data_IF_251217037705
#
_entry.id   IF_251217037705
#
_cell.length_a   1.000
_cell.length_b   1.000
_cell.length_c   1.000
_cell.angle_alpha   90.00
_cell.angle_beta   90.00
_cell.angle_gamma   90.00
#
_symmetry.space_group_name_H-M   'P 1'
#
loop_
_entity.id
_entity.type
_entity.pdbx_description
1 polymer ?
#
# COMPACT_ATOMS: atom_id res chain seq x y z
N UNK A 1 7.95 29.39 1.17
CA UNK A 1 8.15 28.28 2.17
C UNK A 1 7.85 28.58 3.26
N UNK A 2 7.43 28.14 4.26
CA UNK A 2 7.13 28.27 5.86
C UNK A 2 8.26 27.23 6.27
N UNK A 3 9.53 27.85 6.22
CA UNK A 3 10.08 27.03 7.73
C UNK A 3 9.65 27.70 8.92
N UNK A 4 8.86 26.51 9.96
CA UNK A 4 8.13 27.08 10.76
C UNK A 4 9.12 25.77 11.65
N UNK A 5 10.11 26.33 12.42
CA UNK A 5 10.65 25.51 13.52
C UNK A 5 9.91 25.44 14.69
N UNK A 6 9.07 25.60 15.32
CA UNK A 6 8.35 25.41 16.52
C UNK A 6 6.58 25.85 16.31
N UNK A 7 6.03 24.93 16.74
CA UNK A 7 4.41 25.03 17.05
C UNK A 7 4.49 26.18 18.26
N UNK A 8 3.82 27.50 18.62
CA UNK A 8 3.91 27.76 19.45
C UNK A 8 2.21 27.92 20.10
N UNK A 9 1.92 27.15 21.40
CA UNK A 9 0.92 27.48 22.29
C UNK A 9 0.55 28.65 22.47
N UNK A 10 0.16 29.73 22.51
CA UNK A 10 0.09 31.00 23.47
C UNK A 10 -0.15 30.29 24.74
N UNK A 11 0.14 31.41 25.94
CA UNK A 11 0.02 30.88 27.03
C UNK A 11 -1.03 31.83 27.64
N UNK A 12 -2.40 31.26 28.38
CA UNK A 12 -3.41 31.84 28.62
C UNK A 12 -4.08 32.81 28.15
N UNK A 13 -5.41 31.90 27.49
CA UNK A 13 -6.65 32.90 27.90
C UNK A 13 -7.48 32.16 28.86
N UNK A 14 -7.63 32.27 30.15
CA UNK A 14 -8.14 31.86 31.20
C UNK A 14 -9.64 30.91 31.09
N UNK A 15 -10.09 31.02 29.95
CA UNK A 15 -11.53 30.70 29.54
C UNK A 15 -11.61 29.15 29.11
N UNK A 16 -12.46 28.00 30.01
CA UNK A 16 -12.31 26.95 29.00
C UNK A 16 -13.41 26.97 27.82
N UNK A 17 -12.71 26.51 27.07
CA UNK A 17 -13.33 26.00 25.99
C UNK A 17 -14.23 24.41 25.55
N UNK A 18 -15.69 25.08 25.86
CA UNK A 18 -16.24 23.89 25.52
C UNK A 18 -17.64 24.73 24.89
N UNK A 19 -18.01 23.78 24.16
CA UNK A 19 -18.82 24.37 23.11
C UNK A 19 -19.93 24.24 23.86
N UNK A 20 -21.22 24.83 22.90
CA UNK A 20 -22.63 24.81 23.85
C UNK A 20 -23.14 23.24 24.42
N UNK A 21 -22.55 22.39 24.18
CA UNK A 21 -23.26 20.51 24.53
C UNK A 21 -22.09 20.54 25.57
N UNK A 22 -20.77 21.38 26.49
CA UNK A 22 -19.86 20.90 27.14
C UNK A 22 -18.62 20.08 26.43
N UNK A 23 -19.20 19.81 25.41
CA UNK A 23 -18.21 18.77 24.65
C UNK A 23 -16.16 20.17 24.58
N UNK A 24 -15.13 19.34 25.25
CA UNK A 24 -13.84 20.23 25.28
C UNK A 24 -13.42 20.55 23.47
N UNK A 25 -13.02 21.54 23.14
CA UNK A 25 -12.27 21.59 21.87
C UNK A 25 -11.20 22.32 22.77
N UNK A 26 -10.20 21.24 21.69
CA UNK A 26 -8.65 21.02 21.37
C UNK A 26 -8.23 22.39 21.16
N UNK A 27 -7.49 23.17 21.42
CA UNK A 27 -6.40 23.94 21.19
C UNK A 27 -5.67 23.98 20.24
N UNK A 28 -5.58 24.61 18.56
CA UNK A 28 -4.68 24.35 17.69
C UNK A 28 -3.44 25.24 17.92
N UNK A 29 -2.38 24.61 17.32
CA UNK A 29 -1.32 25.16 17.51
C UNK A 29 -0.88 26.82 16.42
N UNK A 30 -0.20 27.62 16.94
CA UNK A 30 -0.28 28.29 15.78
C UNK A 30 1.30 28.91 15.74
N UNK A 31 1.66 28.98 14.27
CA UNK A 31 2.97 28.51 13.82
C UNK A 31 3.45 30.29 13.22
N UNK A 32 4.96 30.36 14.06
CA UNK A 32 5.44 31.17 13.91
C UNK A 32 6.46 30.56 12.48
N UNK A 33 6.62 31.66 11.95
CA UNK A 33 7.47 31.89 10.76
C UNK A 33 8.97 32.27 11.15
N UNK A 34 10.28 31.83 10.62
CA UNK A 34 11.69 31.49 11.14
C UNK A 34 12.06 33.21 10.68
N UNK A 35 11.59 33.66 9.36
CA UNK A 35 11.78 34.42 8.56
C UNK A 35 11.28 36.23 9.03
N UNK A 36 10.11 35.84 9.44
CA UNK A 36 9.20 36.96 9.99
C UNK A 36 8.91 36.63 11.42
N UNK A 37 8.54 37.40 12.70
CA UNK A 37 7.99 37.51 13.60
C UNK A 37 6.24 37.42 13.36
N UNK A 38 5.86 37.17 12.57
CA UNK A 38 4.20 37.02 11.58
C UNK A 38 3.75 35.65 11.87
N UNK A 39 2.89 35.50 12.50
CA UNK A 39 1.72 34.79 13.05
C UNK A 39 1.25 33.85 12.00
N UNK A 40 1.25 32.59 11.37
CA UNK A 40 0.66 32.25 10.59
C UNK A 40 -0.97 31.02 11.01
N UNK A 41 -1.85 31.28 10.30
CA UNK A 41 -3.03 30.23 10.37
C UNK A 41 -2.56 28.74 9.71
N UNK A 42 -2.91 27.87 11.46
CA UNK A 42 -3.00 26.96 11.90
C UNK A 42 -2.97 26.21 10.33
N UNK A 43 -4.52 26.38 9.44
CA UNK A 43 -4.73 25.26 8.81
C UNK A 43 -3.89 25.94 7.46
N UNK A 44 -3.55 26.96 7.40
CA UNK A 44 -2.29 26.80 6.24
C UNK A 44 -0.76 26.20 6.37
N UNK A 45 -0.11 26.24 7.42
CA UNK A 45 0.65 25.08 7.68
C UNK A 45 0.43 23.54 7.45
N UNK A 46 -0.63 23.17 8.31
CA UNK A 46 -1.70 22.12 8.21
C UNK A 46 -1.73 21.64 6.34
N UNK A 47 -2.03 22.46 5.74
CA UNK A 47 -2.55 22.09 4.16
C UNK A 47 -0.58 22.30 3.56
N UNK A 48 0.18 23.14 3.89
CA UNK A 48 1.30 22.65 3.25
C UNK A 48 1.96 21.81 3.93
N UNK A 49 1.88 21.40 4.90
CA UNK A 49 2.51 20.10 5.66
C UNK A 49 2.30 18.79 4.94
N UNK A 50 1.17 18.69 4.52
CA UNK A 50 0.25 17.76 3.97
C UNK A 50 0.43 17.53 2.43
N UNK A 51 0.48 19.21 1.59
CA UNK A 51 1.22 18.92 0.37
C UNK A 51 2.40 18.26 0.21
N UNK A 52 3.19 18.53 1.27
CA UNK A 52 4.57 18.17 1.14
C UNK A 52 4.71 16.47 1.42
N UNK A 53 3.94 16.03 1.79
CA UNK A 53 3.65 14.73 2.34
C UNK A 53 3.77 14.06 0.90
N UNK A 54 2.14 14.59 0.55
CA UNK A 54 2.09 14.23 -1.08
C UNK A 54 2.82 14.66 -2.13
N UNK A 55 3.49 15.40 -1.95
CA UNK A 55 5.01 15.33 -2.80
C UNK A 55 5.96 14.15 -3.05
N UNK A 56 6.22 14.14 -1.72
CA UNK A 56 7.08 13.33 -1.02
C UNK A 56 6.68 11.56 -1.50
N UNK A 57 5.59 11.66 -1.31
CA UNK A 57 5.14 10.22 -1.92
C UNK A 57 4.68 9.50 -3.31
N UNK A 58 4.36 10.74 -4.07
CA UNK A 58 4.18 11.07 -5.27
C UNK A 58 6.18 10.99 -6.04
N UNK A 59 6.94 11.24 -4.91
CA UNK A 59 8.11 11.22 -5.90
C UNK A 59 8.63 10.09 -6.04
N UNK A 60 8.60 9.51 -4.99
CA UNK A 60 9.14 8.12 -4.41
C UNK A 60 8.55 7.05 -5.07
N UNK A 61 7.11 7.14 -5.63
CA UNK A 61 6.21 6.21 -6.90
C UNK A 61 6.55 6.64 -7.97
N UNK A 62 7.14 7.94 -8.23
CA UNK A 62 8.08 7.97 -9.60
C UNK A 62 9.21 6.88 -9.64
N UNK A 63 10.43 7.42 -8.73
CA UNK A 63 11.24 6.59 -8.30
C UNK A 63 11.32 4.91 -8.78
N UNK A 64 10.25 4.36 -7.83
CA UNK A 64 10.02 3.36 -7.56
C UNK A 64 9.33 2.57 -9.24
N UNK A 65 8.60 3.61 -9.87
CA UNK A 65 8.16 3.60 -11.22
C UNK A 65 9.06 3.22 -11.97
N UNK A 66 9.96 4.11 -12.40
CA UNK A 66 11.21 4.30 -12.58
C UNK A 66 11.85 2.95 -12.71
N UNK A 67 12.26 2.65 -11.65
CA UNK A 67 13.21 1.51 -10.93
C UNK A 67 12.81 0.01 -12.40
N UNK A 68 11.19 -0.12 -12.11
CA UNK A 68 10.86 -1.39 -12.42
C UNK A 68 10.57 -0.44 -13.99
N UNK A 69 10.59 -0.27 -14.63
CA UNK A 69 10.03 0.66 -16.16
C UNK A 69 9.30 0.53 -16.57
N UNK A 70 7.87 1.08 -15.37
CA UNK A 70 6.65 1.58 -15.49
C UNK A 70 6.48 3.09 -15.03
N UNK A 71 5.27 3.44 -15.69
CA UNK A 71 4.78 4.89 -15.21
C UNK A 71 4.21 4.79 -13.92
N UNK A 72 3.52 6.03 -12.85
CA UNK A 72 3.09 5.60 -11.94
C UNK A 72 1.78 5.38 -11.75
N UNK A 73 0.88 5.58 -12.67
CA UNK A 73 -0.07 4.90 -12.93
C UNK A 73 -0.37 3.54 -13.69
N UNK A 74 0.51 2.64 -13.59
CA UNK A 74 0.55 1.63 -13.70
C UNK A 74 1.18 0.99 -13.11
N UNK A 75 2.03 1.58 -12.11
CA UNK A 75 2.90 0.95 -11.32
C UNK A 75 2.12 -0.31 -10.28
N UNK A 76 1.15 -0.08 -9.78
CA UNK A 76 0.71 -0.59 -8.94
C UNK A 76 -0.41 -2.18 -10.08
N UNK A 77 -0.88 -1.77 -10.98
CA UNK A 77 -0.81 -3.01 -12.00
C UNK A 77 0.02 -3.96 -12.61
N UNK A 78 1.32 -3.13 -12.88
CA UNK A 78 2.48 -4.43 -12.47
C UNK A 78 2.97 -5.17 -11.39
N UNK A 79 2.90 -4.21 -10.90
CA UNK A 79 3.64 -5.13 -9.27
C UNK A 79 2.44 -6.24 -8.81
N UNK A 80 1.20 -6.38 -9.26
CA UNK A 80 0.20 -7.54 -9.02
C UNK A 80 0.33 -7.95 -9.56
N UNK A 81 0.24 -8.23 -11.00
CA UNK A 81 0.87 -8.99 -12.32
C UNK A 81 2.59 -9.90 -12.09
N UNK A 82 3.20 -8.75 -11.45
CA UNK A 82 4.71 -9.56 -11.06
C UNK A 82 3.87 -10.39 -9.82
N UNK A 83 3.68 -9.93 -8.86
CA UNK A 83 3.17 -10.94 -7.92
C UNK A 83 2.29 -12.27 -8.12
N UNK A 84 1.39 -11.76 -8.88
CA UNK A 84 0.51 -13.03 -9.39
C UNK A 84 0.98 -13.87 -10.00
N UNK A 85 1.93 -13.90 -10.90
CA UNK A 85 2.69 -14.54 -11.62
C UNK A 85 3.59 -15.26 -10.75
N UNK A 86 4.17 -14.46 -9.69
CA UNK A 86 5.15 -15.32 -8.76
C UNK A 86 4.72 -16.38 -8.15
N UNK A 87 3.24 -16.09 -7.56
CA UNK A 87 2.66 -16.72 -6.80
C UNK A 87 2.13 -18.47 -7.41
N UNK A 88 1.65 -17.84 -9.17
CA UNK A 88 1.11 -18.97 -9.63
C UNK A 88 2.60 -19.83 -10.05
N UNK A 89 3.09 -19.34 -10.21
CA UNK A 89 4.75 -20.15 -11.01
C UNK A 89 5.35 -20.92 -9.95
N UNK A 90 5.89 -20.38 -8.53
CA UNK A 90 5.60 -21.41 -7.54
C UNK A 90 4.74 -22.14 -6.83
N UNK A 91 3.10 -21.69 -6.76
CA UNK A 91 2.59 -23.19 -6.98
C UNK A 91 2.73 -24.09 -7.71
N UNK A 92 2.75 -23.74 -9.43
CA UNK A 92 3.03 -24.78 -9.95
C UNK A 92 4.06 -25.71 -9.88
N UNK A 93 5.60 -24.90 -9.11
CA UNK A 93 6.39 -25.72 -9.29
C UNK A 93 6.31 -26.72 -7.66
N UNK A 94 5.60 -26.28 -6.84
CA UNK A 94 4.93 -26.99 -5.82
C UNK A 94 4.34 -28.52 -6.17
N UNK A 95 3.13 -28.03 -7.07
CA UNK A 95 2.55 -29.01 -7.29
C UNK A 95 2.67 -29.84 -8.17
N UNK A 96 3.24 -29.58 -9.40
CA UNK A 96 3.71 -30.69 -10.36
C UNK A 96 4.90 -32.17 -9.63
N UNK A 97 5.56 -32.03 -9.08
CA UNK A 97 6.56 -32.85 -8.91
C UNK A 97 5.63 -34.15 -8.12
N UNK A 98 4.60 -33.87 -7.59
CA UNK A 98 3.53 -34.73 -6.53
C UNK A 98 2.42 -35.18 -8.27
N UNK A 99 1.75 -34.30 -8.35
CA UNK A 99 0.64 -35.21 -9.52
C UNK A 99 1.69 -35.94 -10.86
N UNK A 100 3.24 -35.77 -11.05
CA UNK A 100 4.37 -36.71 -12.00
C UNK A 100 3.84 -37.75 -11.20
N UNK A 101 4.53 -37.52 -10.10
CA UNK A 101 5.17 -38.95 -9.15
C UNK A 101 3.76 -39.72 -9.19
N UNK A 102 2.61 -39.18 -8.58
CA UNK A 102 1.22 -40.17 -8.39
C UNK A 102 0.59 -40.42 -10.00
N UNK A 103 0.98 -39.66 -10.75
CA UNK A 103 0.62 -40.07 -12.38
C UNK A 103 1.13 -41.48 -12.60
N UNK A 104 2.82 -41.59 -11.98
CA UNK A 104 3.67 -42.75 -12.70
C UNK A 104 3.33 -43.75 -11.91
N UNK A 105 2.76 -43.16 -10.50
CA UNK A 105 2.51 -44.95 -9.89
C UNK A 105 1.38 -45.39 -10.30
N UNK A 106 0.70 -44.35 -10.70
CA UNK A 106 -1.21 -45.28 -11.04
C UNK A 106 -1.00 -45.87 -12.34
N UNK A 107 0.18 -45.26 -13.04
CA UNK A 107 0.00 -46.18 -14.69
C UNK A 107 0.70 -47.76 -14.03
N UNK A 108 1.84 -47.87 -13.22
CA UNK A 108 2.58 -48.74 -12.29
C UNK A 108 1.39 -49.78 -11.92
N UNK A 109 0.55 -49.34 -11.25
CA UNK A 109 -0.59 -50.24 -10.39
C UNK A 109 -2.08 -50.31 -11.36
N UNK A 110 -2.20 -50.12 -13.10
CA UNK A 110 -3.13 -49.83 -13.74
C UNK A 110 -4.47 -49.16 -13.29
N UNK A 111 -4.14 -48.23 -12.44
CA UNK A 111 -5.03 -47.24 -11.28
C UNK A 111 -5.28 -46.15 -12.57
N UNK A 112 -6.86 -45.89 -12.37
CA UNK A 112 -7.50 -45.05 -13.09
C UNK A 112 -7.26 -43.20 -13.06
N UNK A 113 -6.52 -42.07 -13.59
CA UNK A 113 -5.87 -41.39 -13.80
C UNK A 113 -7.02 -40.30 -13.16
N UNK A 114 -8.22 -40.24 -13.82
CA UNK A 114 -9.49 -39.96 -13.92
C UNK A 114 -9.89 -38.25 -12.94
N UNK A 115 -9.77 -38.93 -11.27
CA UNK A 115 -9.41 -37.73 -10.23
C UNK A 115 -8.29 -37.05 -10.03
N UNK A 116 -7.49 -37.63 -10.48
CA UNK A 116 -5.98 -36.99 -10.22
C UNK A 116 -6.63 -35.74 -11.50
N UNK A 117 -6.61 -35.99 -12.60
CA UNK A 117 -6.96 -35.21 -13.62
C UNK A 117 -7.60 -33.62 -13.55
N UNK A 118 -8.93 -34.65 -13.00
CA UNK A 118 -9.91 -33.29 -12.47
C UNK A 118 -9.05 -32.15 -11.41
N UNK A 119 -8.68 -32.80 -10.30
CA UNK A 119 -7.73 -32.06 -9.16
C UNK A 119 -6.68 -31.33 -9.91
N UNK A 120 -6.03 -31.79 -10.85
CA UNK A 120 -4.92 -30.87 -11.56
C UNK A 120 -5.04 -29.58 -12.16
N UNK A 121 -6.60 -30.17 -13.13
CA UNK A 121 -7.55 -28.83 -13.63
C UNK A 121 -8.18 -27.45 -13.21
N UNK A 122 -8.43 -28.38 -11.88
CA UNK A 122 -9.33 -27.23 -11.08
C UNK A 122 -7.92 -26.64 -10.10
N UNK A 123 -6.89 -26.78 -10.05
CA UNK A 123 -5.91 -26.37 -9.64
C UNK A 123 -5.09 -25.54 -11.01
N UNK A 124 -5.04 -25.92 -12.01
CA UNK A 124 -4.89 -24.82 -13.19
C UNK A 124 -5.70 -23.75 -13.24
N UNK A 125 -6.68 -24.03 -13.10
CA UNK A 125 -7.98 -22.39 -13.09
C UNK A 125 -7.56 -21.61 -12.15
N UNK A 126 -7.39 -22.33 -10.61
CA UNK A 126 -7.60 -21.44 -9.47
C UNK A 126 -6.26 -20.45 -9.71
N UNK A 127 -5.55 -20.61 -10.34
CA UNK A 127 -4.11 -19.98 -10.05
C UNK A 127 -4.04 -19.20 -11.65
N UNK A 128 -4.91 -19.28 -12.79
CA UNK A 128 -4.80 -18.33 -13.49
C UNK A 128 -3.64 -18.83 -14.57
N UNK A 129 -2.96 -20.39 -14.61
CA UNK A 129 -2.10 -21.00 -15.58
C UNK A 129 -2.49 -21.66 -17.01
N UNK A 130 -4.17 -21.67 -16.86
CA UNK A 130 -4.33 -22.25 -18.21
C UNK A 130 -5.22 -20.88 -18.74
N UNK A 131 -4.27 -20.55 -20.07
CA UNK A 131 -4.64 -20.00 -21.41
C UNK A 131 -5.61 -20.90 -22.25
#
# INVERSE_FOLDING_TARGET
MYNVDESFYPLEDKTARYNRKGKYIARRPIYRTQVSDEYVPTHIVEKTQQQRIEKLKADALIKEATYHGTTPKHYYSRTNTVTSLTNASNSFHSRMPNYLAKRKENYEYSFSNAMLDKNLNKFLKNNNLRT
#
